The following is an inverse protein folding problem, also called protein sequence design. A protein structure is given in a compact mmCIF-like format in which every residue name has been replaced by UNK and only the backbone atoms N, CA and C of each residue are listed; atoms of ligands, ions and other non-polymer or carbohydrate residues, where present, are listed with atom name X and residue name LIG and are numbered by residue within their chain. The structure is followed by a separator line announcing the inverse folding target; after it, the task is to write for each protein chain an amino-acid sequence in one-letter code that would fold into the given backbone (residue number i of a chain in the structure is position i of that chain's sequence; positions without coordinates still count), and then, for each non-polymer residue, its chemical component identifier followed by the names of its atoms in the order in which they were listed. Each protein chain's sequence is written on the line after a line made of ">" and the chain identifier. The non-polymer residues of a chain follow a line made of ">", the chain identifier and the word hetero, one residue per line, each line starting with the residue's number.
data_IF_661598711675
#
_entry.id   IF_661598711675
#
_cell.length_a   1.000
_cell.length_b   1.000
_cell.length_c   1.000
_cell.angle_alpha   90.00
_cell.angle_beta   90.00
_cell.angle_gamma   90.00
#
_symmetry.space_group_name_H-M   'P 1'
#
loop_
_entity.id
_entity.type
_entity.pdbx_description
1 polymer ?
#
# COMPACT_ATOMS: atom_id res chain seq x y z
N UNK A 1 35.13 3.55 7.92
CA UNK A 1 33.91 3.04 7.71
C UNK A 1 33.28 4.10 7.15
N UNK A 2 32.80 3.93 5.84
CA UNK A 2 31.28 4.68 5.21
C UNK A 2 30.09 4.51 5.86
N UNK A 3 29.42 5.91 6.05
CA UNK A 3 28.08 6.01 6.28
C UNK A 3 27.00 5.26 5.66
N UNK A 4 27.29 4.96 4.21
CA UNK A 4 26.68 4.64 3.90
C UNK A 4 26.39 2.68 3.89
N UNK A 5 27.74 2.48 4.70
CA UNK A 5 28.04 1.16 4.89
C UNK A 5 27.37 1.04 5.95
N UNK A 6 26.77 1.66 6.82
CA UNK A 6 26.05 1.09 7.83
C UNK A 6 24.46 1.52 7.57
N UNK A 7 24.13 2.09 6.64
CA UNK A 7 22.68 1.95 6.41
C UNK A 7 22.26 1.26 5.34
N UNK A 8 22.78 0.85 4.32
CA UNK A 8 22.81 -0.26 3.30
C UNK A 8 23.81 -0.57 2.89
N UNK A 9 23.80 -2.24 2.46
CA UNK A 9 25.65 -2.74 1.43
C UNK A 9 24.52 -2.28 -0.11
N UNK A 10 25.64 -1.54 -0.84
CA UNK A 10 25.42 -1.06 -2.27
C UNK A 10 24.38 -2.36 -2.70
N UNK A 11 24.67 -3.18 -3.17
CA UNK A 11 24.44 -4.48 -3.67
C UNK A 11 23.06 -4.90 -3.07
N UNK A 12 22.26 -4.77 -2.07
CA UNK A 12 21.12 -4.79 -1.16
C UNK A 12 19.92 -4.95 -1.97
N UNK A 13 19.18 -6.21 -2.33
CA UNK A 13 17.85 -5.83 -2.93
C UNK A 13 16.52 -5.59 -2.17
N UNK A 14 15.84 -5.03 -2.16
CA UNK A 14 14.30 -5.41 -1.61
C UNK A 14 14.06 -6.49 -1.14
N UNK A 15 13.88 -6.80 0.19
CA UNK A 15 13.87 -8.23 1.02
C UNK A 15 15.19 -9.43 1.19
N UNK A 16 16.41 -8.17 0.60
CA UNK A 16 17.24 -9.60 0.59
C UNK A 16 17.74 -9.85 2.32
N UNK A 17 17.16 -8.60 3.21
CA UNK A 17 17.34 -8.62 4.55
C UNK A 17 15.40 -7.88 5.13
N UNK A 18 14.50 -9.23 6.24
CA UNK A 18 13.91 -8.89 6.73
C UNK A 18 14.47 -8.12 8.10
N UNK A 19 13.68 -7.48 8.90
CA UNK A 19 14.28 -6.74 9.67
C UNK A 19 13.55 -7.52 11.02
N UNK A 20 14.37 -7.69 11.92
CA UNK A 20 13.47 -7.75 13.31
C UNK A 20 13.31 -6.61 13.75
N UNK A 21 12.74 -6.89 15.35
CA UNK A 21 11.89 -5.58 15.65
C UNK A 21 11.54 -4.45 14.95
N UNK A 22 11.45 -2.88 15.59
CA UNK A 22 11.38 -2.16 14.75
C UNK A 22 12.52 -1.96 13.69
N UNK A 23 12.04 -0.74 13.03
CA UNK A 23 12.59 -0.62 11.37
C UNK A 23 12.30 0.85 11.24
N UNK A 24 13.47 0.96 10.39
CA UNK A 24 12.84 2.63 9.93
C UNK A 24 11.75 3.09 9.74
N UNK A 25 10.92 2.25 9.21
CA UNK A 25 9.32 2.72 9.46
C UNK A 25 9.14 3.12 10.28
N UNK A 26 9.06 3.31 11.46
CA UNK A 26 9.49 3.66 13.04
C UNK A 26 9.64 5.66 12.95
N UNK A 27 10.25 5.94 11.87
CA UNK A 27 10.30 7.55 11.68
C UNK A 27 8.76 7.94 11.50
N UNK A 28 7.90 7.22 10.99
CA UNK A 28 6.40 8.17 10.53
C UNK A 28 5.69 7.78 12.27
N UNK A 29 4.65 8.50 12.74
CA UNK A 29 3.70 9.06 13.73
C UNK A 29 2.66 8.74 13.25
N UNK A 30 2.19 8.65 12.06
CA UNK A 30 0.90 8.07 11.02
C UNK A 30 1.20 7.45 9.73
N UNK A 31 0.55 6.25 9.97
CA UNK A 31 0.46 6.11 8.33
C UNK A 31 -0.85 5.55 7.85
N UNK A 32 -1.63 5.65 7.10
CA UNK A 32 -2.57 5.08 6.39
C UNK A 32 -2.49 3.95 6.03
N UNK A 33 -3.60 3.49 5.52
CA UNK A 33 -3.55 1.75 4.65
C UNK A 33 -4.72 1.93 4.01
N UNK A 34 -4.17 2.34 2.30
CA UNK A 34 -5.35 2.66 1.81
C UNK A 34 -5.60 0.76 0.69
N UNK A 35 -6.32 0.21 1.08
CA UNK A 35 -7.09 -1.18 0.29
C UNK A 35 -7.92 -1.68 -0.42
N UNK A 36 -7.79 -2.48 -0.46
CA UNK A 36 -8.99 -3.94 -0.32
C UNK A 36 -9.44 -4.83 1.09
N UNK A 37 -9.86 -6.11 0.60
CA UNK A 37 -9.81 -6.80 1.70
C UNK A 37 -8.48 -7.15 2.38
N UNK A 38 -7.45 -7.52 2.03
CA UNK A 38 -6.31 -7.83 2.24
C UNK A 38 -5.61 -6.64 3.10
N UNK A 39 -6.20 -5.31 2.98
CA UNK A 39 -5.31 -4.05 3.73
C UNK A 39 -6.61 -4.15 4.94
N UNK A 40 -7.73 -4.23 4.91
CA UNK A 40 -8.80 -4.60 5.59
C UNK A 40 -8.19 -5.37 6.79
N UNK A 41 -8.06 -6.32 6.72
CA UNK A 41 -7.61 -7.51 7.42
C UNK A 41 -8.78 -8.56 7.42
N UNK A 42 -9.72 -8.47 6.13
CA UNK A 42 -10.44 -9.15 5.93
C UNK A 42 -10.57 -10.79 6.51
N UNK A 43 -11.03 -11.69 7.21
CA UNK A 43 -11.44 -13.32 7.35
C UNK A 43 -12.45 -13.52 6.46
N UNK A 44 -11.90 -14.95 5.78
CA UNK A 44 -13.58 -15.20 5.46
C UNK A 44 -13.84 -16.46 6.02
N UNK A 45 -14.92 -16.79 6.48
CA UNK A 45 -15.60 -17.77 7.05
C UNK A 45 -16.74 -18.89 6.62
N UNK A 46 -17.22 -19.74 7.00
CA UNK A 46 -17.80 -20.52 6.41
C UNK A 46 -18.97 -20.97 7.42
N UNK A 47 -20.08 -20.99 7.30
CA UNK A 47 -21.17 -21.47 8.32
C UNK A 47 -21.62 -23.08 8.20
N UNK A 48 -22.34 -23.78 8.88
CA UNK A 48 -22.56 -24.75 8.90
C UNK A 48 -23.16 -25.67 7.50
N UNK A 49 -23.90 -24.56 6.70
CA UNK A 49 -24.15 -24.78 5.80
C UNK A 49 -23.52 -24.52 4.20
N UNK A 50 -22.44 -23.91 4.45
CA UNK A 50 -21.13 -23.72 3.64
C UNK A 50 -21.27 -22.51 2.76
N UNK A 51 -22.18 -21.45 3.35
CA UNK A 51 -21.93 -20.60 3.10
C UNK A 51 -20.99 -19.09 3.84
N UNK A 52 -20.28 -18.37 2.56
CA UNK A 52 -19.33 -16.96 3.41
C UNK A 52 -19.88 -16.21 3.90
N UNK A 53 -19.09 -16.02 5.00
CA UNK A 53 -18.80 -14.71 5.60
C UNK A 53 -17.61 -14.15 5.34
N UNK A 54 -17.74 -11.97 5.17
CA UNK A 54 -16.69 -11.78 5.02
C UNK A 54 -16.78 -11.05 6.31
N UNK A 55 -15.44 -10.57 6.82
CA UNK A 55 -15.35 -9.78 8.58
C UNK A 55 -13.94 -9.05 8.61
N UNK A 56 -14.20 -7.70 7.78
CA UNK A 56 -13.19 -6.63 8.27
C UNK A 56 -12.56 -6.66 9.72
N UNK A 57 -11.49 -7.05 9.64
CA UNK A 57 -10.39 -7.13 11.08
C UNK A 57 -9.55 -6.39 11.39
N UNK A 58 -9.47 -5.19 11.36
CA UNK A 58 -8.33 -4.21 11.44
C UNK A 58 -7.22 -4.46 11.86
N UNK A 59 -7.60 -4.99 13.34
CA UNK A 59 -6.35 -5.50 14.23
C UNK A 59 -5.44 -6.45 13.93
N UNK A 60 -6.14 -7.19 12.94
CA UNK A 60 -5.56 -8.02 12.37
C UNK A 60 -4.61 -8.28 10.68
N UNK A 61 -4.88 -6.89 10.74
CA UNK A 61 -4.16 -6.14 8.85
C UNK A 61 -2.84 -6.52 8.95
N UNK A 62 -2.36 -6.43 8.32
CA UNK A 62 -0.61 -6.33 7.94
C UNK A 62 -0.20 -4.68 8.28
N UNK A 63 -0.97 -3.77 8.48
CA UNK A 63 -1.09 -2.47 8.61
C UNK A 63 -0.73 -2.18 10.03
N UNK A 64 -1.94 -2.95 10.39
CA UNK A 64 -2.32 -2.68 12.42
C UNK A 64 -0.54 -3.27 13.05
N UNK A 65 -0.30 -4.42 12.36
CA UNK A 65 0.90 -5.36 12.91
C UNK A 65 2.12 -4.19 12.56
N UNK A 66 2.32 -3.79 11.38
CA UNK A 66 3.07 -2.83 11.14
C UNK A 66 3.40 -1.54 12.45
N UNK A 67 1.96 -0.86 12.08
CA UNK A 67 1.75 -0.31 13.72
C UNK A 67 2.41 -0.50 15.01
N UNK A 68 1.90 -1.69 15.66
CA UNK A 68 2.28 -1.68 16.80
C UNK A 68 3.91 -2.33 16.97
N UNK A 69 4.30 -2.19 15.54
CA UNK A 69 6.04 -3.36 15.98
C UNK A 69 6.97 -1.88 15.92
N UNK A 70 6.11 -1.05 15.15
CA UNK A 70 6.97 0.41 14.93
C UNK A 70 6.40 1.66 15.98
N UNK A 71 5.24 1.44 16.69
CA UNK A 71 5.28 2.45 17.62
C UNK A 71 4.18 3.54 17.35
N UNK A 72 3.72 3.33 15.91
CA UNK A 72 3.26 4.50 15.19
C UNK A 72 1.56 4.07 14.91
N UNK A 73 0.69 5.14 14.86
CA UNK A 73 -0.74 5.14 14.65
C UNK A 73 -0.83 4.63 12.87
N UNK A 74 -1.73 3.06 12.90
CA UNK A 74 -2.05 3.16 11.39
C UNK A 74 -3.62 3.52 11.80
N UNK A 75 -3.97 4.09 10.73
CA UNK A 75 -5.55 4.43 9.87
C UNK A 75 -6.24 3.10 8.85
N UNK A 76 -7.27 2.89 9.49
CA UNK A 76 -7.54 2.25 8.46
C UNK A 76 -8.32 2.68 7.31
N UNK A 77 -7.81 2.87 6.31
CA UNK A 77 -8.72 2.71 5.07
C UNK A 77 -8.98 1.77 3.69
N UNK A 78 -9.50 1.33 4.58
CA UNK A 78 -9.55 -0.22 3.98
C UNK A 78 -10.91 -0.84 3.42
N UNK A 79 -11.33 -1.33 3.11
CA UNK A 79 -12.61 -2.20 3.48
C UNK A 79 -12.40 -3.54 2.16
N UNK A 80 -13.31 -4.68 2.38
CA UNK A 80 -13.32 -5.65 1.35
C UNK A 80 -13.85 -5.57 0.38
N UNK A 81 -13.44 -5.47 -1.24
CA UNK A 81 -13.86 -5.45 -1.96
C UNK A 81 -13.47 -4.05 -2.66
N UNK A 82 -13.07 -3.59 -1.89
CA UNK A 82 -12.93 -1.88 -3.01
C UNK A 82 -12.05 -1.97 -3.86
N UNK A 83 -12.66 -1.01 -4.60
CA UNK A 83 -11.77 -0.28 -5.83
C UNK A 83 -11.56 0.95 -5.34
N UNK A 84 -10.49 1.51 -6.93
CA UNK A 84 -10.01 2.71 -6.31
C UNK A 84 -11.12 3.70 -6.87
N UNK A 85 -11.62 3.31 -7.85
CA UNK A 85 -13.15 4.32 -7.89
C UNK A 85 -14.26 4.27 -6.97
N UNK A 86 -14.57 3.45 -6.31
CA UNK A 86 -15.74 3.45 -5.17
C UNK A 86 -15.07 4.27 -4.05
N UNK A 87 -14.06 3.63 -3.81
CA UNK A 87 -13.22 4.69 -2.82
C UNK A 87 -12.93 6.43 -3.25
N UNK A 88 -12.93 7.03 -4.39
CA UNK A 88 -13.03 8.27 -5.05
C UNK A 88 -14.48 9.03 -4.55
N UNK A 89 -15.30 7.65 -4.88
CA UNK A 89 -16.66 7.90 -5.28
C UNK A 89 -17.39 8.39 -4.00
N UNK A 90 -17.31 7.66 -2.70
CA UNK A 90 -18.73 7.43 -1.80
C UNK A 90 -17.52 7.17 -0.31
N UNK A 91 -16.81 5.96 -0.72
CA UNK A 91 -16.73 5.29 0.65
C UNK A 91 -15.48 6.37 1.40
N UNK A 92 -14.23 7.28 0.80
CA UNK A 92 -13.14 8.17 1.55
C UNK A 92 -14.87 9.07 2.40
N UNK A 93 -15.36 9.93 1.66
CA UNK A 93 -15.98 11.20 2.03
C UNK A 93 -17.02 10.25 2.96
N UNK A 94 -17.37 9.01 2.86
CA UNK A 94 -18.63 9.21 4.21
C UNK A 94 -17.87 8.71 5.44
N UNK A 95 -16.51 7.77 5.41
CA UNK A 95 -15.72 7.63 6.75
C UNK A 95 -15.05 9.01 7.20
N UNK A 96 -14.84 10.14 6.32
CA UNK A 96 -14.28 11.46 6.74
C UNK A 96 -12.52 11.62 6.75
N UNK A 97 -12.46 10.55 5.43
CA UNK A 97 -11.02 10.34 5.19
C UNK A 97 -9.88 11.46 5.07
N UNK A 98 -10.91 12.13 4.44
CA UNK A 98 -10.40 13.31 3.53
C UNK A 98 -9.65 14.37 4.47
N UNK A 99 -10.47 14.46 6.05
CA UNK A 99 -10.47 15.11 6.91
C UNK A 99 -8.95 15.43 7.80
N UNK A 100 -8.64 17.01 7.96
CA UNK A 100 -7.43 17.52 8.86
C UNK A 100 -7.25 16.22 9.70
N UNK A 101 -8.01 15.74 10.49
CA UNK A 101 -7.77 15.04 11.67
C UNK A 101 -7.62 13.82 11.51
N UNK A 102 -7.12 13.44 9.99
CA UNK A 102 -6.87 12.02 9.69
C UNK A 102 -5.56 11.94 8.74
N UNK A 103 -5.44 13.12 8.40
CA UNK A 103 -3.95 13.69 7.69
C UNK A 103 -2.79 12.67 8.39
N UNK A 104 -2.31 12.13 6.92
CA UNK A 104 -0.46 11.24 7.79
C UNK A 104 0.55 11.83 6.91
N UNK A 105 1.60 11.04 7.66
CA UNK A 105 2.56 11.05 7.11
C UNK A 105 2.92 10.57 5.71
N UNK A 106 1.94 9.23 5.89
CA UNK A 106 2.39 7.96 4.67
C UNK A 106 1.21 7.55 4.37
N UNK A 107 1.15 7.35 2.86
CA UNK A 107 0.13 6.63 2.87
C UNK A 107 0.50 5.16 1.88
N UNK A 108 0.21 4.10 2.44
CA UNK A 108 0.30 3.24 1.79
C UNK A 108 -0.92 2.19 0.90
N UNK A 109 -0.93 2.19 -0.77
CA UNK A 109 -2.07 2.21 -1.45
C UNK A 109 -1.99 0.79 -2.06
N UNK A 110 -2.86 -0.42 -1.66
CA UNK A 110 -2.71 -1.39 -1.98
C UNK A 110 -4.39 -1.86 -2.94
N UNK A 111 -4.67 -0.84 -4.00
CA UNK A 111 -5.80 -1.38 -4.04
C UNK A 111 -5.25 -1.70 -5.49
N UNK A 112 -6.52 -2.27 -6.73
CA UNK A 112 -6.07 -2.64 -8.06
C UNK A 112 -6.90 -4.16 -8.37
N UNK A 113 -6.98 -5.12 -7.01
CA UNK A 113 -7.38 -6.62 -7.56
C UNK A 113 -8.80 -6.57 -8.29
N UNK A 114 -9.58 -5.43 -7.30
CA UNK A 114 -11.07 -5.44 -7.52
C UNK A 114 -11.14 -4.60 -9.01
N UNK A 115 -10.35 -3.72 -9.02
CA UNK A 115 -10.64 -2.87 -9.94
C UNK A 115 -9.95 -3.26 -11.60
N UNK A 116 -9.16 -3.76 -11.56
CA UNK A 116 -8.77 -4.30 -12.65
C UNK A 116 -8.82 -6.02 -13.00
N UNK A 117 -8.74 -7.48 -11.95
CA UNK A 117 -9.10 -8.44 -12.23
C UNK A 117 -10.58 -8.92 -12.09
N UNK A 118 -11.41 -8.00 -10.96
CA UNK A 118 -12.39 -8.61 -10.48
C UNK A 118 -13.08 -7.72 -11.48
N UNK A 119 -12.91 -6.64 -11.50
CA UNK A 119 -14.03 -5.37 -12.35
C UNK A 119 -13.75 -5.18 -13.83
N UNK A 120 -12.70 -6.24 -14.72
CA UNK A 120 -12.01 -5.81 -15.71
C UNK A 120 -11.45 -4.62 -16.44
N UNK A 121 -11.73 -3.20 -15.20
CA UNK A 121 -11.14 -2.24 -15.27
C UNK A 121 -10.40 -2.05 -15.85
N UNK A 122 -9.70 -0.79 -17.31
CA UNK A 122 -8.69 -0.52 -17.56
C UNK A 122 -8.11 -0.52 -17.36
N UNK A 123 -6.58 -0.53 -17.43
CA UNK A 123 -5.66 -0.05 -16.70
C UNK A 123 -4.73 1.39 -16.45
N UNK A 124 -5.14 1.72 -18.16
CA UNK A 124 -4.67 3.32 -18.31
C UNK A 124 -3.06 3.25 -18.37
N UNK A 125 -2.59 4.47 -18.00
CA UNK A 125 -1.49 5.24 -18.10
C UNK A 125 -1.57 6.25 -17.72
N UNK A 126 0.14 7.23 -17.87
CA UNK A 126 0.18 8.51 -17.10
C UNK A 126 -1.08 9.69 -17.73
N UNK A 127 -0.80 9.66 -19.51
CA UNK A 127 -1.47 10.06 -20.87
C UNK A 127 -3.47 9.91 -20.09
N UNK A 128 -4.08 9.21 -18.92
CA UNK A 128 -5.23 9.79 -18.45
C UNK A 128 -5.58 10.42 -17.16
N UNK A 129 -3.63 10.88 -17.04
CA UNK A 129 -3.74 11.90 -15.62
C UNK A 129 -3.76 13.34 -16.19
N UNK A 130 -4.89 13.85 -16.21
CA UNK A 130 -4.98 15.83 -16.22
C UNK A 130 -3.89 16.48 -15.36
N UNK A 131 -3.03 16.92 -15.87
CA UNK A 131 -1.68 17.98 -15.15
C UNK A 131 -1.85 19.20 -14.36
N UNK A 132 -3.20 19.24 -14.94
CA UNK A 132 -4.13 20.73 -14.74
C UNK A 132 -5.12 20.44 -13.25
N UNK A 133 -5.76 19.58 -13.55
CA UNK A 133 -7.03 19.28 -12.38
C UNK A 133 -7.27 17.71 -12.73
N UNK A 134 -6.81 17.30 -11.68
CA UNK A 134 -7.17 15.68 -11.81
C UNK A 134 -8.33 15.05 -11.57
N UNK A 135 -9.13 16.27 -11.23
CA UNK A 135 -10.76 15.93 -10.92
C UNK A 135 -11.33 14.98 -13.06
N UNK A 136 -10.43 15.96 -13.94
CA UNK A 136 -10.55 15.41 -15.08
C UNK A 136 -9.65 14.24 -15.69
N UNK A 137 -8.78 13.76 -14.62
CA UNK A 137 -8.29 12.01 -15.10
C UNK A 137 -9.38 10.98 -15.53
N UNK A 138 -9.05 10.57 -16.42
CA UNK A 138 -9.99 9.46 -16.98
C UNK A 138 -10.06 8.35 -15.88
N UNK A 139 -11.50 7.72 -16.04
CA UNK A 139 -11.53 6.37 -15.19
C UNK A 139 -11.16 5.41 -15.60
N UNK A 140 -10.09 5.00 -15.55
CA UNK A 140 -8.92 4.18 -16.01
C UNK A 140 -8.45 3.63 -13.91
N UNK A 141 -7.88 2.66 -13.90
CA UNK A 141 -7.11 2.22 -12.42
C UNK A 141 -6.58 2.98 -12.28
N UNK A 142 -5.70 3.66 -13.29
CA UNK A 142 -4.09 4.97 -13.09
C UNK A 142 -4.61 6.17 -12.95
N UNK A 143 -5.56 6.54 -13.69
CA UNK A 143 -6.53 7.85 -13.22
C UNK A 143 -7.31 7.52 -12.29
N UNK A 144 -7.97 6.99 -11.39
CA UNK A 144 -8.39 6.93 -10.48
C UNK A 144 -7.48 7.13 -9.27
N UNK A 145 -6.42 6.23 -9.46
CA UNK A 145 -5.48 5.50 -7.99
C UNK A 145 -4.42 7.41 -8.37
N UNK A 146 -4.42 7.98 -9.54
CA UNK A 146 -3.84 8.90 -9.22
C UNK A 146 -4.36 10.73 -8.75
N UNK A 147 -6.18 10.08 -9.35
CA UNK A 147 -7.35 11.25 -8.33
C UNK A 147 -6.74 11.26 -6.85
N UNK A 148 -6.96 9.75 -6.11
CA UNK A 148 -6.74 9.75 -4.81
C UNK A 148 -5.16 10.00 -4.61
N UNK A 149 -4.33 9.92 -4.71
CA UNK A 149 -2.78 10.29 -4.98
C UNK A 149 -2.88 12.06 -4.52
N UNK A 150 -2.99 12.76 -5.64
CA UNK A 150 -3.72 14.57 -5.38
C UNK A 150 -4.10 14.99 -4.27
N UNK A 151 -5.37 14.09 -4.04
CA UNK A 151 -6.71 15.02 -3.27
C UNK A 151 -6.03 14.34 -1.86
N UNK A 152 -4.58 13.51 -1.77
CA UNK A 152 -4.34 13.34 -0.39
C UNK A 152 -3.17 14.45 -0.23
N UNK A 153 -2.49 14.60 -1.72
CA UNK A 153 -1.61 15.53 -1.79
C UNK A 153 -2.19 17.09 -1.18
N UNK A 154 -3.26 17.53 -1.78
CA UNK A 154 -3.57 18.25 -1.21
C UNK A 154 -3.78 19.12 0.46
N UNK A 155 -4.01 17.75 1.53
CA UNK A 155 -3.84 17.93 2.53
C UNK A 155 -3.07 17.65 3.41
N UNK A 156 -2.07 16.76 2.98
CA UNK A 156 -0.70 16.39 3.39
C UNK A 156 0.61 16.17 2.36
N UNK A 157 1.02 17.91 1.85
CA UNK A 157 1.71 17.92 0.60
C UNK A 157 2.93 16.91 0.79
N UNK A 158 3.47 17.21 1.70
CA UNK A 158 5.15 16.35 1.92
C UNK A 158 4.58 15.50 2.42
N UNK A 159 3.41 14.39 2.51
CA UNK A 159 3.73 13.17 2.98
C UNK A 159 3.80 12.06 1.92
N UNK A 160 4.72 10.96 2.34
CA UNK A 160 5.17 9.86 1.70
C UNK A 160 4.07 8.28 1.07
N UNK A 161 4.31 8.25 -0.39
CA UNK A 161 3.49 7.25 -0.84
C UNK A 161 4.06 6.16 -1.46
N UNK A 162 3.50 4.66 -0.56
CA UNK A 162 3.86 3.74 -1.60
C UNK A 162 2.64 2.70 -1.74
N UNK A 163 3.13 2.34 -2.93
CA UNK A 163 2.33 1.52 -4.09
C UNK A 163 2.80 0.76 -3.91
N UNK A 164 1.85 -0.19 -3.44
CA UNK A 164 2.23 -2.10 -3.16
C UNK A 164 1.70 -2.93 -4.89
N UNK A 165 2.26 -3.63 -5.34
CA UNK A 165 2.04 -4.69 -6.45
C UNK A 165 1.43 -5.42 -5.99
N UNK A 166 0.41 -5.92 -6.81
CA UNK A 166 0.42 -7.51 -6.41
C UNK A 166 1.10 -8.05 -6.51
N UNK A 167 1.14 -9.33 -5.28
CA UNK A 167 1.75 -10.64 -5.01
C UNK A 167 1.63 -11.29 -6.06
N UNK A 168 3.36 -11.97 -6.58
CA UNK A 168 2.98 -12.94 -7.85
C UNK A 168 2.25 -14.14 -7.42
N UNK A 169 1.29 -14.14 -7.90
CA UNK A 169 -0.21 -15.14 -8.40
C UNK A 169 -0.34 -15.89 -9.37
N UNK A 170 -0.04 -17.34 -9.53
CA UNK A 170 -0.59 -17.78 -10.19
C UNK A 170 -1.74 -18.34 -10.30
N UNK A 171 -2.58 -17.66 -9.90
CA UNK A 171 -3.98 -17.44 -9.98
C UNK A 171 -5.12 -16.81 -10.67
N UNK A 172 -4.35 -15.39 -10.53
CA UNK A 172 -5.26 -14.03 -11.06
C UNK A 172 -4.33 -13.41 -12.49
N UNK A 173 -5.47 -13.28 -13.33
CA UNK A 173 -4.81 -12.49 -14.51
C UNK A 173 -4.22 -12.70 -15.52
N UNK A 174 -3.83 -12.20 -16.67
CA UNK A 174 -2.63 -12.67 -17.38
C UNK A 174 -1.60 -12.03 -17.11
N UNK A 175 -0.08 -12.77 -17.20
CA UNK A 175 0.89 -11.93 -17.14
C UNK A 175 0.89 -10.74 -18.22
N UNK A 176 0.34 -10.36 -19.04
CA UNK A 176 0.77 -9.38 -19.55
C UNK A 176 -0.11 -7.88 -18.76
N UNK A 177 -1.37 -8.15 -18.42
CA UNK A 177 -2.33 -7.36 -17.84
C UNK A 177 -1.20 -7.22 -16.45
N UNK A 178 -1.08 -7.84 -15.75
CA UNK A 178 -0.31 -7.88 -14.45
C UNK A 178 1.21 -6.74 -14.49
N UNK A 179 1.76 -7.43 -15.89
CA UNK A 179 2.79 -6.79 -16.55
C UNK A 179 2.67 -5.04 -16.19
N UNK A 180 1.51 -4.32 -17.15
CA UNK A 180 0.72 -3.38 -17.28
C UNK A 180 0.48 -2.92 -16.18
N UNK A 181 0.08 -3.37 -15.47
CA UNK A 181 -0.45 -2.76 -13.90
C UNK A 181 0.45 -2.27 -13.03
N UNK A 182 1.47 -3.28 -12.78
CA UNK A 182 2.99 -3.24 -12.37
C UNK A 182 3.64 -1.93 -13.04
N UNK A 183 3.96 -2.19 -14.63
CA UNK A 183 4.84 -0.62 -14.97
C UNK A 183 3.87 1.11 -14.72
N UNK A 184 2.64 0.99 -14.65
CA UNK A 184 1.71 1.83 -14.46
C UNK A 184 2.20 2.23 -13.15
N UNK A 185 2.32 1.64 -11.42
CA UNK A 185 2.78 1.67 -10.60
C UNK A 185 3.90 2.51 -10.53
N UNK A 186 4.71 2.11 -11.13
CA UNK A 186 6.26 2.38 -11.81
C UNK A 186 6.35 3.94 -12.62
N UNK A 187 5.31 4.23 -12.96
CA UNK A 187 4.81 5.39 -14.23
C UNK A 187 4.69 6.50 -13.00
N UNK A 188 3.88 6.38 -11.92
CA UNK A 188 3.26 7.02 -11.49
C UNK A 188 4.22 7.82 -10.50
N UNK A 189 5.43 6.71 -10.15
CA UNK A 189 6.18 7.79 -9.48
C UNK A 189 6.85 9.08 -10.20
N UNK A 190 7.17 8.60 -11.33
CA UNK A 190 7.77 10.17 -12.14
C UNK A 190 6.75 10.76 -12.51
N UNK A 191 5.57 10.78 -12.10
CA UNK A 191 4.55 11.89 -11.89
C UNK A 191 4.67 12.87 -10.77
N UNK A 192 4.92 11.54 -9.24
CA UNK A 192 4.19 12.33 -8.45
C UNK A 192 5.22 12.25 -7.15
N UNK A 193 6.29 13.19 -6.83
CA UNK A 193 7.26 13.25 -6.09
C UNK A 193 7.03 12.47 -4.49
N UNK A 194 8.14 12.20 -3.57
CA UNK A 194 7.53 11.62 -2.56
C UNK A 194 6.89 10.51 -2.43
N UNK A 195 6.76 9.12 -3.70
CA UNK A 195 6.44 8.12 -4.20
C UNK A 195 7.39 7.31 -4.37
N UNK A 196 6.66 5.77 -3.92
CA UNK A 196 7.95 4.51 -4.38
C UNK A 196 6.84 3.59 -4.21
N UNK A 197 7.20 2.68 -5.24
CA UNK A 197 6.58 1.42 -5.30
C UNK A 197 7.37 -0.38 -4.35
N UNK A 198 6.37 -0.27 -3.69
CA UNK A 198 6.42 -1.91 -2.89
C UNK A 198 6.14 -2.87 -3.64
N UNK A 199 7.13 -3.12 -4.79
CA UNK A 199 7.08 -4.42 -5.82
C UNK A 199 7.28 -6.02 -4.72
N UNK A 200 5.91 -6.09 -4.38
CA UNK A 200 5.55 -7.65 -4.00
C UNK A 200 5.54 -8.68 -5.32
N UNK A 201 5.24 -8.32 -6.92
CA UNK A 201 5.79 -9.30 -7.67
C UNK A 201 6.83 -9.32 -7.88
N UNK A 202 8.06 -8.91 -7.52
CA UNK A 202 9.28 -9.06 -8.11
C UNK A 202 9.81 -9.89 -6.74
N UNK A 203 9.49 -9.00 -6.21
CA UNK A 203 10.72 -9.35 -4.47
C UNK A 203 9.57 -10.27 -3.62
N UNK A 204 8.53 -10.14 -3.59
CA UNK A 204 7.49 -10.77 -2.64
C UNK A 204 7.80 -12.20 -2.67
N UNK A 205 7.45 -13.27 -1.79
CA UNK A 205 7.08 -14.78 -2.33
C UNK A 205 5.94 -15.02 -3.32
N UNK A 206 5.98 -15.79 -3.55
CA UNK A 206 5.04 -16.43 -4.61
C UNK A 206 3.52 -16.91 -3.94
N UNK A 207 2.49 -16.18 -4.17
CA UNK A 207 1.50 -16.99 -3.84
C UNK A 207 0.95 -18.43 -4.44
N UNK A 208 1.95 -19.39 -4.23
CA UNK A 208 1.63 -20.72 -4.78
C UNK A 208 0.56 -21.69 -3.79
N UNK A 209 0.41 -22.40 -4.08
CA UNK A 209 -0.36 -23.71 -3.38
C UNK A 209 0.08 -24.00 -1.77
N UNK A 210 1.44 -24.24 -1.83
CA UNK A 210 2.02 -23.95 -0.50
C UNK A 210 1.99 -22.71 0.75
N UNK A 211 2.03 -21.81 -0.61
CA UNK A 211 1.82 -20.58 0.31
C UNK A 211 0.53 -20.72 0.57
N UNK A 212 -0.68 -20.72 0.11
CA UNK A 212 -1.99 -20.99 0.90
C UNK A 212 -2.56 -21.66 1.40
N UNK A 213 -1.79 -22.85 1.29
CA UNK A 213 -1.76 -24.00 2.39
C UNK A 213 -1.69 -23.34 3.57
N UNK A 214 -0.89 -22.86 3.53
CA UNK A 214 -0.03 -22.15 5.19
C UNK A 214 -0.67 -21.05 5.81
N UNK A 215 -1.16 -19.71 4.47
CA UNK A 215 -1.10 -18.55 5.22
C UNK A 215 -2.73 -18.19 5.03
N UNK A 216 -3.41 -18.73 4.19
CA UNK A 216 -4.28 -18.74 3.70
C UNK A 216 -5.94 -19.35 4.91
N UNK A 217 -6.79 -18.75 4.67
CA UNK A 217 -8.11 -19.36 5.62
C UNK A 217 -9.13 -19.26 4.45
N UNK A 218 -9.12 -20.28 3.22
CA UNK A 218 -9.96 -19.83 2.30
C UNK A 218 -9.62 -19.02 0.90
N UNK A 219 -10.51 -17.88 0.83
CA UNK A 219 -9.49 -17.11 -0.21
C UNK A 219 -9.02 -15.63 0.38
N UNK A 220 -9.00 -15.49 1.67
CA UNK A 220 -7.96 -14.31 2.25
C UNK A 220 -7.24 -15.35 3.41
N UNK A 221 -6.32 -14.42 3.77
CA UNK A 221 -5.15 -15.10 4.84
C UNK A 221 -5.87 -15.13 6.10
N UNK A 222 -4.91 -15.87 6.76
CA UNK A 222 -5.01 -16.51 8.13
C UNK A 222 -4.30 -15.40 8.95
N UNK A 223 -4.11 -15.51 10.49
CA UNK A 223 -3.52 -14.73 10.96
C UNK A 223 -2.08 -14.14 10.85
N UNK A 224 -1.58 -15.55 10.53
CA UNK A 224 -0.01 -15.96 10.49
C UNK A 224 0.53 -15.22 8.76
N UNK A 225 -0.47 -15.20 8.11
CA UNK A 225 -0.55 -14.50 6.37
C UNK A 225 -0.11 -13.07 6.73
N UNK A 226 -1.03 -12.53 7.76
CA UNK A 226 -0.71 -10.98 8.12
C UNK A 226 0.41 -10.89 8.37
N UNK A 227 0.61 -11.59 9.72
CA UNK A 227 2.12 -10.84 10.46
C UNK A 227 2.68 -11.34 9.23
N UNK A 228 3.11 -12.17 8.76
CA UNK A 228 4.53 -12.19 7.44
C UNK A 228 3.79 -11.57 6.81
N UNK A 229 3.04 -10.83 5.91
CA UNK A 229 2.89 -9.84 4.76
C UNK A 229 3.44 -8.41 5.52
N UNK A 230 2.70 -8.41 7.05
CA UNK A 230 3.65 -6.87 7.45
C UNK A 230 4.75 -7.08 7.77
N UNK A 231 5.79 -8.27 8.00
CA UNK A 231 6.85 -8.27 7.99
C UNK A 231 7.75 -7.94 6.45
N UNK A 232 7.42 -8.33 5.77
CA UNK A 232 7.74 -8.00 4.38
C UNK A 232 7.07 -6.58 4.08
N UNK A 233 6.14 -6.36 3.87
CA UNK A 233 6.15 -4.84 3.88
C UNK A 233 7.20 -3.74 4.23
N UNK A 234 7.04 -4.15 5.79
CA UNK A 234 7.75 -3.22 6.74
C UNK A 234 9.50 -3.24 6.58
N UNK A 235 9.88 -4.27 5.91
CA UNK A 235 10.88 -4.94 5.65
C UNK A 235 11.37 -4.07 4.58
N UNK A 236 10.61 -3.92 3.50
CA UNK A 236 10.58 -2.74 2.37
C UNK A 236 10.43 -1.58 2.40
N UNK A 237 9.74 -0.93 3.08
CA UNK A 237 9.71 0.50 3.37
C UNK A 237 10.70 0.51 4.35
N UNK A 238 11.94 -0.55 5.04
CA UNK A 238 12.85 0.17 5.80
C UNK A 238 13.82 -0.09 4.77
N UNK A 239 13.92 -0.28 3.81
CA UNK A 239 14.73 -0.51 3.06
C UNK A 239 14.59 0.37 1.82
N UNK A 240 13.49 0.99 1.52
CA UNK A 240 13.19 2.43 0.84
C UNK A 240 13.85 3.78 1.67
N UNK A 241 13.45 3.57 3.01
CA UNK A 241 14.00 4.83 3.85
C UNK A 241 15.24 4.55 3.54
N UNK A 242 16.16 3.77 3.98
CA UNK A 242 17.79 3.60 3.77
C UNK A 242 18.16 3.93 2.29
N UNK A 243 17.55 3.69 1.81
CA UNK A 243 18.11 3.60 0.38
C UNK A 243 17.73 5.01 -0.34
N UNK A 244 17.35 6.03 0.44
CA UNK A 244 16.55 7.10 0.09
C UNK A 244 16.55 8.32 1.33
N UNK A 245 17.61 8.31 2.44
CA UNK A 245 17.61 9.23 3.41
C UNK A 245 17.52 10.37 3.57
N UNK A 246 17.67 11.43 2.67
CA UNK A 246 17.33 12.57 2.10
C UNK A 246 15.80 13.06 1.95
N UNK A 247 15.06 12.19 1.09
CA UNK A 247 13.99 12.30 0.96
C UNK A 247 13.10 11.61 2.67
N UNK A 248 14.02 11.56 3.37
CA UNK A 248 13.03 11.08 4.48
C UNK A 248 13.68 12.46 5.98
N UNK A 249 14.48 12.47 5.63
CA UNK A 249 14.95 13.82 6.74
C UNK A 249 14.16 14.76 7.06
N UNK A 250 13.06 15.22 6.36
CA UNK A 250 12.23 16.50 7.03
C UNK A 250 11.02 15.66 7.65
N UNK A 251 11.04 14.01 7.87
CA UNK A 251 9.36 13.67 7.98
C UNK A 251 8.95 13.82 8.92
N UNK A 252 9.46 14.35 10.32
CA UNK A 252 9.52 14.50 11.76
C UNK A 252 8.26 15.71 11.89
N UNK A 253 8.14 16.77 10.43
CA UNK A 253 8.15 18.05 10.77
C UNK A 253 6.62 17.97 9.51
N UNK A 254 6.24 17.02 8.95
CA UNK A 254 5.42 16.92 8.36
C UNK A 254 4.03 16.64 8.96
N UNK A 255 3.14 17.76 8.48
CA UNK A 255 1.69 17.56 9.53
C UNK A 255 1.49 18.30 10.34
N UNK A 256 2.68 19.06 10.79
CA UNK A 256 2.97 20.40 12.25
C UNK A 256 3.44 21.73 11.41
N UNK A 257 3.33 22.53 12.64
CA UNK A 257 3.39 23.85 12.19
C UNK A 257 4.64 24.05 12.57
N UNK A 258 6.04 23.46 12.72
CA UNK A 258 7.06 23.29 12.68
C UNK A 258 7.49 23.76 11.26
N UNK A 259 7.64 24.95 10.61
CA UNK A 259 8.82 25.02 9.56
C UNK A 259 10.54 24.91 9.36
N UNK A 260 10.98 23.52 8.61
CA UNK A 260 12.47 23.51 8.55
C UNK A 260 12.01 24.51 6.92
N UNK A 261 13.72 25.24 7.36
CA UNK A 261 14.34 25.77 6.31
C UNK A 261 15.30 25.19 5.96
#
# INVERSE_FOLDING_TARGET
>A
MNWDDLLYNPDEKPLDRLVEGYSYTSIFRTIAFIGDSLSSGEFETRDEQGNKGYHDMFDYSWGQYIARKNGLKAYNFSRGGMTAREYLDSFAEANGFWGEDKKCQAYVMALGVNDVYNGGLEVGGIEDIDPNDYRNNKPTFIGNYAQIISRYKEISPDAKFFFVTFPNDDVRGTEEQTQKTINALYDLTEVFSDSYVIDLYKYGPVYDDRFREKFFLFGHMNPMGYIFTANIIDSYIDYIVRKNPDDFKNIAFVNTDIKYI
#
